data_IF_514282514387
#
_entry.id   IF_514282514387
#
_cell.length_a   1.000
_cell.length_b   1.000
_cell.length_c   1.000
_cell.angle_alpha   90.00
_cell.angle_beta   90.00
_cell.angle_gamma   90.00
#
_symmetry.space_group_name_H-M   'P 1'
#
loop_
_entity.id
_entity.type
_entity.pdbx_description
1 polymer ?
#
# COMPACT_ATOMS: atom_id res chain seq x y z
N UNK A 1 13.04 -3.50 -0.39
CA UNK A 1 12.65 -3.77 0.54
C UNK A 1 13.54 -2.58 1.98
N UNK A 2 12.25 -1.52 2.27
CA UNK A 2 12.98 -1.08 3.51
C UNK A 2 12.20 -1.27 4.51
N UNK A 3 12.78 -0.54 5.97
CA UNK A 3 12.46 -1.03 7.09
C UNK A 3 10.86 -0.79 7.67
N UNK A 4 10.18 -1.44 7.71
CA UNK A 4 8.83 -1.51 7.99
C UNK A 4 7.73 -1.86 6.85
N UNK A 5 8.60 -2.93 5.63
CA UNK A 5 7.89 -3.02 4.70
C UNK A 5 6.77 -3.59 4.61
N UNK A 6 6.28 -4.32 5.62
CA UNK A 6 5.24 -4.86 5.56
C UNK A 6 3.89 -3.95 6.41
N UNK A 7 4.36 -3.47 6.89
CA UNK A 7 3.58 -1.81 6.95
C UNK A 7 3.12 -1.07 5.44
N UNK A 8 4.18 -1.18 4.73
CA UNK A 8 3.77 -0.55 3.13
C UNK A 8 2.49 -1.70 2.71
N UNK A 9 2.78 -2.50 2.54
CA UNK A 9 1.69 -3.60 1.90
C UNK A 9 0.22 -3.78 2.53
N UNK A 10 0.56 -3.90 3.92
CA UNK A 10 -0.81 -3.21 4.48
C UNK A 10 -1.69 -1.97 4.63
N UNK A 11 -0.93 -0.97 4.55
CA UNK A 11 -1.63 0.69 4.20
C UNK A 11 -2.17 0.40 2.72
N UNK A 12 -0.69 0.00 1.21
CA UNK A 12 -1.54 -0.31 0.18
C UNK A 12 -3.03 -0.89 0.23
N UNK A 13 -3.14 -2.13 1.20
CA UNK A 13 -4.00 -2.72 0.86
C UNK A 13 -5.21 -1.86 1.84
N UNK A 14 -5.21 -1.20 2.12
CA UNK A 14 -6.04 -0.22 3.07
C UNK A 14 -7.05 0.76 1.73
N UNK A 15 -5.57 1.22 0.82
CA UNK A 15 -6.28 2.18 -0.58
C UNK A 15 -7.48 1.34 -1.43
N UNK A 16 -6.81 -0.52 -1.36
CA UNK A 16 -7.36 -0.98 -2.51
C UNK A 16 -8.45 -1.99 -1.72
N UNK A 17 -8.69 -1.33 -0.49
CA UNK A 17 -10.35 -1.86 0.36
C UNK A 17 -10.71 -0.83 -0.23
N UNK A 18 -10.72 0.16 0.40
CA UNK A 18 -11.21 1.91 -0.28
C UNK A 18 -11.70 1.68 -1.94
N UNK A 19 -11.14 1.63 -2.55
CA UNK A 19 -11.31 1.27 -4.15
C UNK A 19 -12.57 0.06 -4.14
N UNK A 20 -12.00 -1.03 -3.73
CA UNK A 20 -12.85 -1.94 -3.45
C UNK A 20 -14.49 -1.43 -3.02
N UNK A 21 -14.63 -0.64 -1.64
CA UNK A 21 -16.05 0.04 -1.48
C UNK A 21 -16.66 1.03 -2.20
N UNK A 22 -15.79 1.79 -3.09
CA UNK A 22 -16.31 2.58 -3.96
C UNK A 22 -17.05 1.67 -5.05
N UNK A 23 -16.26 0.95 -5.65
CA UNK A 23 -16.77 0.24 -7.13
C UNK A 23 -17.52 -0.83 -7.08
N UNK A 24 -16.63 -1.96 -5.51
CA UNK A 24 -17.56 -3.47 -6.03
C UNK A 24 -16.49 -4.33 -7.22
N UNK A 25 -15.75 -3.51 -7.66
CA UNK A 25 -14.65 -4.24 -8.52
C UNK A 25 -13.81 -5.43 -7.81
N UNK A 26 -14.30 -6.53 -7.90
CA UNK A 26 -13.34 -7.88 -7.13
C UNK A 26 -11.64 -7.54 -7.63
N UNK A 27 -11.47 -7.36 -8.51
CA UNK A 27 -9.84 -6.67 -8.71
C UNK A 27 -9.16 -6.04 -7.43
N UNK A 28 -9.53 -5.23 -6.56
CA UNK A 28 -9.23 -4.66 -5.56
C UNK A 28 -9.38 -5.03 -4.40
N UNK A 29 -10.59 -6.20 -3.86
CA UNK A 29 -10.44 -7.08 -3.30
C UNK A 29 -9.62 -8.44 -2.91
N UNK A 30 -9.14 -8.98 -4.63
CA UNK A 30 -8.05 -9.92 -4.31
C UNK A 30 -6.97 -9.31 -3.97
N UNK A 31 -6.87 -7.93 -4.61
CA UNK A 31 -5.80 -7.45 -4.47
C UNK A 31 -5.41 -7.17 -2.49
N UNK A 32 -6.00 -7.15 -1.76
CA UNK A 32 -6.56 -7.04 -0.69
C UNK A 32 -6.29 -8.42 0.08
N UNK A 33 -6.60 -9.42 -0.06
CA UNK A 33 -6.76 -10.57 0.14
C UNK A 33 -5.31 -11.08 -0.07
N UNK A 34 -4.62 -10.64 -1.31
CA UNK A 34 -3.48 -11.35 -1.89
C UNK A 34 -2.16 -10.89 -0.72
N UNK A 35 -2.54 -9.45 -0.41
CA UNK A 35 -1.69 -8.79 0.61
C UNK A 35 -1.82 -9.49 1.39
N UNK A 36 -2.60 -9.66 2.44
CA UNK A 36 -2.94 -10.61 3.89
C UNK A 36 -2.49 -11.83 3.24
N UNK A 37 -2.53 -12.75 2.77
CA UNK A 37 -2.23 -13.97 2.35
C UNK A 37 -0.39 -13.94 2.33
N UNK A 38 -0.17 -12.63 1.63
CA UNK A 38 1.36 -12.82 1.88
C UNK A 38 2.04 -12.26 2.95
N UNK A 39 1.27 -11.60 4.24
CA UNK A 39 1.86 -11.56 5.15
C UNK A 39 1.45 -12.64 6.06
N UNK A 40 0.35 -13.25 5.49
CA UNK A 40 0.23 -15.04 6.57
C UNK A 40 1.05 -16.24 5.84
N UNK A 41 1.97 -16.09 5.08
CA UNK A 41 2.62 -16.52 4.58
C UNK A 41 3.10 -17.17 3.48
N UNK A 42 2.39 -16.74 2.47
CA UNK A 42 2.55 -16.92 0.70
C UNK A 42 3.67 -15.90 0.43
N UNK A 43 4.80 -16.14 1.24
CA UNK A 43 5.77 -15.59 0.37
C UNK A 43 6.93 -15.87 0.45
N UNK A 44 8.51 -15.56 -0.35
CA UNK A 44 9.27 -16.35 -0.49
C UNK A 44 10.05 -17.29 0.76
N UNK A 45 9.77 -17.15 1.99
CA UNK A 45 10.51 -17.39 2.96
C UNK A 45 9.05 -18.26 3.67
N UNK A 46 7.57 -18.74 3.11
CA UNK A 46 6.97 -19.33 3.68
C UNK A 46 6.84 -18.54 5.34
N UNK A 47 7.18 -17.71 6.07
CA UNK A 47 6.74 -16.86 6.89
C UNK A 47 5.69 -15.78 7.55
N UNK A 48 4.76 -16.53 8.40
CA UNK A 48 3.42 -15.69 8.83
C UNK A 48 4.64 -14.32 9.35
N UNK A 49 4.05 -13.20 8.82
CA UNK A 49 4.83 -11.74 9.79
C UNK A 49 3.46 -11.42 10.75
N UNK A 50 2.53 -12.44 11.70
CA UNK A 50 1.50 -12.27 12.41
C UNK A 50 1.59 -12.87 13.39
N UNK A 51 2.19 -12.52 14.35
CA UNK A 51 2.27 -13.36 15.32
C UNK A 51 1.12 -14.43 16.13
N UNK A 52 1.47 -15.38 15.77
CA UNK A 52 0.37 -16.60 16.08
C UNK A 52 -0.78 -16.77 15.14
N UNK A 53 -0.97 -16.84 13.48
CA UNK A 53 -1.38 -16.77 12.70
C UNK A 53 -0.31 -17.18 11.44
N UNK A 54 -0.82 -18.18 10.66
CA UNK A 54 -0.22 -18.79 9.49
C UNK A 54 0.65 -19.97 9.77
N UNK A 55 1.27 -20.66 9.03
CA UNK A 55 1.92 -21.87 9.03
C UNK A 55 2.72 -21.96 10.15
N UNK A 56 3.69 -20.49 9.27
CA UNK A 56 4.88 -20.69 10.03
C UNK A 56 5.38 -19.23 10.62
N UNK A 57 4.26 -18.56 11.47
CA UNK A 57 4.24 -17.76 12.34
C UNK A 57 5.31 -16.90 13.12
N UNK A 58 5.62 -15.54 13.00
CA UNK A 58 6.66 -15.01 13.55
C UNK A 58 6.39 -15.06 15.23
N UNK A 59 7.31 -14.99 15.73
CA UNK A 59 7.14 -15.28 17.32
C UNK A 59 7.96 -14.51 18.25
N UNK A 60 9.15 -13.85 17.77
CA UNK A 60 10.00 -12.55 18.76
C UNK A 60 9.92 -11.58 18.12
N UNK A 61 8.74 -10.62 17.76
CA UNK A 61 8.70 -9.59 17.43
C UNK A 61 9.59 -8.86 18.16
N UNK A 62 10.36 -7.55 17.79
CA UNK A 62 11.30 -6.88 18.50
C UNK A 62 10.32 -5.78 19.44
N UNK A 63 10.26 -6.20 20.74
CA UNK A 63 9.71 -5.20 21.51
C UNK A 63 10.01 -5.44 22.87
N UNK A 64 10.50 -4.16 23.77
CA UNK A 64 11.36 -4.37 24.94
C UNK A 64 10.46 -5.03 26.59
N UNK A 65 9.39 -5.00 25.90
CA UNK A 65 8.60 -5.58 26.77
C UNK A 65 8.27 -7.29 26.68
N UNK A 66 8.11 -7.47 25.40
CA UNK A 66 7.63 -8.93 24.86
C UNK A 66 9.18 -9.55 24.79
N UNK A 67 10.32 -9.51 25.31
CA UNK A 67 11.26 -10.22 24.94
C UNK A 67 11.78 -11.37 25.65
N UNK A 68 10.32 -12.28 25.76
CA UNK A 68 10.80 -13.47 26.60
C UNK A 68 11.61 -14.52 25.93
N UNK A 69 12.11 -13.75 24.69
CA UNK A 69 13.33 -14.89 23.86
C UNK A 69 14.59 -15.02 25.03
N UNK A 70 14.95 -13.44 25.33
CA UNK A 70 15.72 -13.49 26.12
C UNK A 70 16.05 -13.85 27.57
N UNK A 71 14.90 -13.30 27.82
CA UNK A 71 14.25 -13.71 29.29
C UNK A 71 13.04 -14.01 29.59
N UNK A 72 12.54 -15.38 29.62
CA UNK A 72 11.17 -16.22 29.89
C UNK A 72 10.64 -15.70 31.28
N UNK A 73 11.40 -15.73 32.00
CA UNK A 73 11.36 -15.16 33.60
C UNK A 73 10.33 -14.21 33.99
N UNK A 74 11.14 -12.96 33.46
CA UNK A 74 11.02 -11.52 33.76
C UNK A 74 10.18 -11.19 32.52
N UNK A 75 10.19 -11.32 31.72
CA UNK A 75 9.62 -10.93 30.29
C UNK A 75 8.34 -11.96 29.62
N UNK A 76 7.24 -11.81 29.27
CA UNK A 76 6.58 -12.25 28.43
C UNK A 76 6.90 -12.37 27.22
N UNK A 77 5.92 -13.15 26.10
CA UNK A 77 6.32 -12.99 24.57
C UNK A 77 5.45 -12.27 24.43
N UNK A 78 5.26 -11.77 23.08
CA UNK A 78 4.53 -11.01 22.19
C UNK A 78 2.81 -12.40 22.27
N UNK A 79 1.86 -11.22 22.44
CA UNK A 79 0.94 -12.13 21.72
C UNK A 79 0.25 -12.32 20.74
N UNK A 80 -0.44 -12.70 20.49
CA UNK A 80 -1.19 -13.14 18.90
C UNK A 80 -1.81 -11.73 18.40
N UNK A 81 -1.15 -11.61 16.96
CA UNK A 81 -1.93 -10.98 16.24
C UNK A 81 -0.74 -9.32 15.78
N UNK A 82 -0.17 -9.78 16.18
CA UNK A 82 1.42 -8.25 16.27
C UNK A 82 2.36 -8.55 14.50
N UNK A 83 2.07 -7.95 14.08
CA UNK A 83 2.83 -7.46 13.11
C UNK A 83 4.28 -6.96 12.87
N UNK A 84 4.97 -7.99 12.63
CA UNK A 84 6.26 -7.71 12.67
C UNK A 84 6.76 -6.84 11.03
N UNK A 85 8.17 -5.81 11.54
CA UNK A 85 8.37 -5.19 10.41
C UNK A 85 8.67 -5.57 8.73
N UNK A 86 8.93 -6.88 8.47
CA UNK A 86 8.95 -7.37 7.56
C UNK A 86 10.42 -7.13 6.79
N UNK A 87 10.65 -7.99 5.81
CA UNK A 87 11.84 -8.18 5.14
C UNK A 87 12.77 -6.79 4.94
N UNK A 88 14.17 -6.41 5.06
CA UNK A 88 14.49 -5.17 5.12
C UNK A 88 15.73 -5.34 4.48
N UNK A 89 16.02 -4.70 3.70
CA UNK A 89 17.05 -5.73 2.34
C UNK A 89 18.47 -4.56 2.69
N UNK A 90 18.42 -3.74 3.81
CA UNK A 90 19.48 -2.65 4.07
C UNK A 90 19.99 -3.40 5.07
N UNK A 91 19.74 -4.38 6.23
CA UNK A 91 20.37 -4.87 7.27
C UNK A 91 20.90 -4.39 8.12
N UNK A 92 20.13 -3.28 8.89
CA UNK A 92 20.85 -2.28 9.48
C UNK A 92 21.26 -3.02 10.99
N UNK A 93 20.47 -3.72 11.57
CA UNK A 93 21.20 -4.42 12.48
C UNK A 93 22.57 -5.41 12.87
N UNK A 94 23.18 -5.69 13.68
CA UNK A 94 24.20 -6.64 13.69
C UNK A 94 23.67 -7.96 13.46
N UNK A 95 22.50 -8.05 14.44
CA UNK A 95 22.04 -9.48 14.10
C UNK A 95 21.46 -10.18 12.97
N UNK A 96 21.19 -9.24 11.90
CA UNK A 96 20.68 -9.84 10.69
C UNK A 96 21.84 -9.70 10.05
N UNK A 97 22.91 -8.82 10.30
CA UNK A 97 24.41 -9.08 9.03
C UNK A 97 25.35 -10.16 9.90
N UNK A 98 25.17 -10.48 11.41
CA UNK A 98 25.56 -11.27 12.04
C UNK A 98 25.17 -13.00 10.86
N UNK A 99 24.17 -12.94 10.66
CA UNK A 99 23.88 -14.12 9.28
C UNK A 99 25.13 -14.73 8.15
N UNK A 100 25.86 -13.64 8.00
CA UNK A 100 27.31 -13.67 7.18
C UNK A 100 26.31 -13.13 5.51
N UNK A 101 25.34 -12.63 5.72
CA UNK A 101 24.74 -12.00 4.63
C UNK A 101 25.45 -10.28 4.78
N UNK A 102 25.19 -9.82 2.94
CA UNK A 102 26.02 -8.49 2.88
C UNK A 102 24.86 -7.92 1.81
N UNK A 103 24.98 -6.59 1.94
CA UNK A 103 23.43 -6.45 1.97
C UNK A 103 23.66 -6.42 -0.05
N UNK A 104 22.86 -6.54 -0.61
CA UNK A 104 22.80 -7.09 -1.86
C UNK A 104 23.06 -8.82 -2.10
N UNK A 105 23.70 -9.57 -1.25
CA UNK A 105 24.13 -10.88 -0.99
C UNK A 105 22.93 -11.93 -1.39
N UNK A 106 21.71 -11.30 -1.24
CA UNK A 106 20.23 -12.18 -0.75
C UNK A 106 19.43 -11.49 -0.99
N UNK A 107 18.51 -12.33 -1.83
CA UNK A 107 17.24 -11.47 -2.57
C UNK A 107 16.37 -10.80 -1.40
N UNK A 108 15.96 -9.47 -1.60
CA UNK A 108 15.26 -8.09 -1.01
C UNK A 108 14.06 -9.20 0.16
N UNK A 109 12.85 -9.98 -0.36
CA UNK A 109 12.46 -10.61 0.18
C UNK A 109 12.74 -11.60 1.36
N UNK A 110 13.70 -12.01 0.89
CA UNK A 110 14.14 -12.81 1.78
C UNK A 110 15.38 -12.11 3.49
N UNK A 111 15.32 -11.14 3.12
CA UNK A 111 16.05 -10.19 4.09
C UNK A 111 15.54 -10.07 5.12
N UNK A 112 14.75 -11.21 6.28
CA UNK A 112 14.03 -11.31 7.60
C UNK A 112 14.87 -12.42 8.33
N UNK A 113 14.63 -12.07 9.76
CA UNK A 113 14.92 -12.94 10.68
C UNK A 113 14.17 -12.75 11.61
N UNK A 114 13.22 -13.88 12.41
CA UNK A 114 12.53 -14.35 13.23
C UNK A 114 13.06 -14.20 14.70
N UNK A 115 13.47 -12.96 15.33
CA UNK A 115 14.74 -13.09 16.59
C UNK A 115 14.37 -11.60 17.06
N UNK A 116 14.42 -11.58 18.70
CA UNK A 116 14.11 -10.17 19.04
C UNK A 116 14.76 -9.00 18.82
N UNK A 117 15.89 -9.57 18.81
CA UNK A 117 17.20 -8.35 18.59
C UNK A 117 17.75 -8.06 17.33
N UNK A 118 16.69 -8.69 16.26
CA UNK A 118 16.41 -8.67 14.99
C UNK A 118 15.57 -7.38 14.51
N UNK A 119 16.11 -5.88 15.11
CA UNK A 119 15.33 -5.01 15.04
C UNK A 119 14.60 -4.41 14.20
N UNK A 120 15.42 -4.18 12.68
CA UNK A 120 15.16 -3.91 11.58
C UNK A 120 14.52 -3.86 10.76
N UNK A 121 13.94 -5.69 11.13
CA UNK A 121 13.16 -6.39 10.03
C UNK A 121 12.40 -7.49 10.93
N UNK A 122 11.93 -7.13 12.58
CA UNK A 122 11.47 -7.89 13.08
C UNK A 122 10.75 -6.70 14.39
N UNK A 123 10.84 -5.35 14.47
CA UNK A 123 10.03 -4.40 15.25
C UNK A 123 8.82 -4.68 14.66
N UNK A 124 8.07 -3.99 16.01
CA UNK A 124 6.80 -3.33 15.55
C UNK A 124 6.60 -2.47 16.52
N UNK A 125 5.03 -1.58 15.60
CA UNK A 125 4.98 -0.35 15.89
C UNK A 125 3.51 -0.17 16.02
N UNK A 126 2.60 0.70 16.68
CA UNK A 126 1.24 0.92 16.50
C UNK A 126 0.18 1.06 14.97
N UNK A 127 1.43 1.97 13.99
CA UNK A 127 1.13 2.57 12.94
C UNK A 127 1.06 1.71 11.62
N UNK A 128 1.83 0.49 12.40
CA UNK A 128 2.02 -0.99 11.41
C UNK A 128 1.11 -1.76 11.31
N UNK A 129 0.39 -1.79 13.16
CA UNK A 129 -0.76 -2.29 13.60
C UNK A 129 -1.39 -2.39 13.15
N UNK A 130 -1.96 -0.80 13.35
CA UNK A 130 -3.49 -0.10 13.43
C UNK A 130 -3.98 -0.33 11.66
N UNK A 131 -3.19 -0.39 10.56
CA UNK A 131 -3.91 -0.90 9.10
C UNK A 131 -4.04 -2.44 9.11
N UNK A 132 -3.18 -3.18 9.61
CA UNK A 132 -3.76 -4.60 9.79
C UNK A 132 -4.64 -4.81 10.55
N UNK A 133 -4.71 -4.36 11.90
CA UNK A 133 -6.45 -4.55 12.48
C UNK A 133 -7.87 -4.03 11.58
N UNK A 134 -7.90 -2.50 11.15
CA UNK A 134 -8.65 -2.41 9.93
C UNK A 134 -8.57 -3.07 8.73
N UNK A 135 -7.95 -3.76 8.54
CA UNK A 135 -7.74 -4.36 6.74
C UNK A 135 -7.92 -5.96 7.27
N UNK A 136 -7.97 -6.29 8.18
CA UNK A 136 -8.73 -8.02 8.58
C UNK A 136 -9.82 -7.56 8.96
N UNK A 137 -10.30 -6.46 9.63
CA UNK A 137 -11.86 -6.32 9.82
C UNK A 137 -12.79 -6.17 8.55
N UNK A 138 -11.95 -5.35 7.71
CA UNK A 138 -12.90 -4.78 6.40
C UNK A 138 -12.69 -6.34 5.86
N UNK A 139 -11.94 -7.27 5.99
CA UNK A 139 -12.12 -8.78 5.18
C UNK A 139 -12.81 -9.66 5.55
N UNK A 140 -13.33 -9.31 7.20
CA UNK A 140 -14.04 -10.07 7.79
C UNK A 140 -15.48 -9.67 7.29
N UNK A 141 -16.23 -8.18 6.83
CA UNK A 141 -16.90 -7.40 7.15
C UNK A 141 -17.15 -7.69 5.71
N UNK A 142 -16.46 -7.58 4.97
CA UNK A 142 -17.08 -7.84 2.93
C UNK A 142 -16.59 -9.42 2.81
N UNK A 143 -16.76 -10.78 3.63
CA UNK A 143 -16.50 -11.64 2.96
C UNK A 143 -17.84 -12.71 2.47
N UNK A 144 -18.48 -12.28 3.32
CA UNK A 144 -19.69 -12.74 2.65
C UNK A 144 -21.17 -12.04 1.69
N UNK A 145 -20.08 -10.96 1.23
CA UNK A 145 -20.80 -10.37 0.28
C UNK A 145 -20.38 -9.93 -0.83
N UNK A 146 -19.23 -10.38 -1.26
CA UNK A 146 -18.39 -11.01 -2.63
C UNK A 146 -19.25 -11.66 -3.36
N UNK A 147 -19.38 -11.24 -4.53
CA UNK A 147 -20.10 -11.79 -5.60
C UNK A 147 -19.49 -11.86 -6.53
N UNK A 148 -18.76 -13.05 -6.92
CA UNK A 148 -17.72 -13.71 -7.78
C UNK A 148 -18.61 -14.11 -8.98
N UNK A 149 -18.72 -13.59 -10.77
CA UNK A 149 -19.59 -14.19 -11.47
C UNK A 149 -18.66 -15.24 -11.96
N UNK A 150 -19.59 -16.52 -12.30
CA UNK A 150 -19.00 -17.68 -12.90
C UNK A 150 -18.21 -18.01 -13.27
N UNK A 151 -17.78 -16.58 -14.02
CA UNK A 151 -16.32 -16.23 -15.44
C UNK A 151 -15.31 -15.65 -14.82
N UNK A 152 -15.42 -15.60 -13.50
CA UNK A 152 -14.08 -14.70 -12.49
C UNK A 152 -13.93 -15.99 -11.90
N UNK A 153 -13.94 -17.25 -11.91
CA UNK A 153 -13.15 -18.24 -11.39
C UNK A 153 -11.86 -18.80 -12.13
N UNK A 154 -10.82 -17.74 -11.23
CA UNK A 154 -9.01 -17.89 -11.04
C UNK A 154 -9.19 -19.28 -10.49
N UNK A 155 -8.38 -20.25 -10.96
CA UNK A 155 -8.19 -21.22 -10.77
C UNK A 155 -7.36 -21.17 -9.19
N UNK A 156 -8.43 -21.27 -7.91
CA UNK A 156 -7.47 -22.07 -6.92
C UNK A 156 -6.57 -22.65 -7.11
N UNK A 157 -5.25 -22.83 -6.95
CA UNK A 157 -4.70 -23.97 -6.63
C UNK A 157 -4.90 -24.76 -5.46
N UNK A 158 -5.40 -25.65 -5.07
CA UNK A 158 -5.82 -26.57 -4.15
C UNK A 158 -4.51 -27.32 -4.22
N UNK A 159 -3.24 -27.42 -3.54
CA UNK A 159 -2.14 -28.42 -3.35
C UNK A 159 -2.98 -29.28 -2.93
N UNK A 160 -3.45 -29.90 -3.41
CA UNK A 160 -3.79 -31.84 -2.77
C UNK A 160 -2.66 -32.47 -3.22
N UNK A 161 -1.64 -32.86 -2.86
CA UNK A 161 -0.90 -34.03 -3.28
C UNK A 161 -1.27 -35.31 -3.90
N UNK A 162 -1.84 -35.34 -5.37
CA UNK A 162 -1.32 -36.88 -5.85
C UNK A 162 -1.33 -36.39 -7.20
N UNK A 163 0.34 -36.71 -7.77
CA UNK A 163 0.95 -36.57 -9.08
C UNK A 163 0.05 -37.80 -9.85
N UNK A 164 -0.57 -37.24 -11.00
CA UNK A 164 -1.02 -37.72 -11.94
C UNK A 164 -0.33 -37.37 -13.17
N UNK A 165 0.66 -38.12 -13.90
CA UNK A 165 1.03 -37.60 -15.31
C UNK A 165 0.36 -38.05 -16.12
N UNK A 166 0.10 -36.91 -17.33
CA UNK A 166 -0.61 -36.69 -18.52
C UNK A 166 0.11 -36.19 -18.95
N UNK A 167 0.72 -37.08 -20.18
CA UNK A 167 1.60 -36.67 -21.48
C UNK A 167 0.24 -35.75 -22.50
N UNK A 168 0.56 -34.71 -22.94
CA UNK A 168 -0.03 -33.89 -23.82
C UNK A 168 1.00 -33.46 -24.89
N UNK A 169 0.39 -34.41 -25.98
CA UNK A 169 1.76 -34.88 -26.97
C UNK A 169 1.76 -33.17 -28.27
N UNK A 170 2.85 -32.09 -28.04
CA UNK A 170 3.41 -31.33 -28.62
C UNK A 170 2.68 -31.54 -30.40
N UNK A 171 1.65 -30.78 -30.82
CA UNK A 171 1.53 -30.53 -32.40
C UNK A 171 2.29 -29.02 -32.90
N UNK A 172 3.03 -29.07 -33.64
CA UNK A 172 4.08 -28.26 -34.02
C UNK A 172 3.07 -27.87 -35.60
N UNK A 173 3.22 -26.58 -35.57
CA UNK A 173 2.94 -25.61 -36.64
C UNK A 173 3.57 -24.30 -36.60
N UNK A 174 4.43 -24.67 -37.68
CA UNK A 174 5.21 -23.50 -38.21
C UNK A 174 4.20 -23.10 -39.37
N UNK A 175 5.03 -21.54 -39.26
CA UNK A 175 4.61 -20.78 -40.72
C UNK A 175 5.51 -19.44 -40.19
N UNK A 176 6.20 -19.15 -41.46
CA UNK A 176 7.17 -18.25 -41.19
C UNK A 176 6.62 -17.53 -42.11
N UNK A 177 6.60 -15.65 -41.87
CA UNK A 177 7.21 -14.84 -42.30
C UNK A 177 7.28 -12.98 -42.17
N UNK A 178 8.23 -12.61 -42.11
CA UNK A 178 9.80 -12.01 -42.80
C UNK A 178 9.09 -10.34 -42.58
N UNK A 179 9.63 -9.64 -42.60
CA UNK A 179 10.50 -8.17 -42.67
C UNK A 179 9.91 -6.69 -41.83
N UNK A 180 10.94 -6.75 -41.67
CA UNK A 180 11.95 -5.21 -41.79
C UNK A 180 11.32 -3.93 -40.94
N UNK A 181 12.17 -3.63 -40.56
CA UNK A 181 13.25 -2.53 -40.29
C UNK A 181 12.03 -0.72 -40.26
N UNK A 182 12.35 -0.09 -39.29
CA UNK A 182 13.59 0.89 -39.05
C UNK A 182 13.12 1.14 -37.98
N UNK A 183 14.69 1.88 -37.22
CA UNK A 183 14.34 2.48 -36.17
C UNK A 183 14.73 4.27 -36.82
N UNK A 184 14.14 4.35 -35.61
CA UNK A 184 14.18 6.12 -35.97
C UNK A 184 14.81 6.49 -34.10
N UNK A 185 16.23 6.98 -33.92
CA UNK A 185 16.51 7.78 -32.95
C UNK A 185 16.37 9.38 -32.95
N UNK A 186 15.18 9.89 -31.90
CA UNK A 186 15.66 11.42 -32.06
C UNK A 186 15.91 12.07 -30.65
N UNK A 187 16.40 12.71 -30.80
CA UNK A 187 16.83 13.48 -28.64
C UNK A 187 16.33 14.23 -28.47
N UNK A 188 16.21 14.36 -26.94
CA UNK A 188 16.88 15.34 -26.19
C UNK A 188 15.70 16.61 -26.53
N UNK A 189 15.14 17.81 -25.32
CA UNK A 189 14.82 18.70 -25.28
C UNK A 189 13.78 19.20 -24.30
N UNK A 190 14.80 19.55 -23.33
CA UNK A 190 14.67 20.46 -21.88
C UNK A 190 14.27 21.44 -22.51
N UNK A 191 13.15 21.63 -22.02
CA UNK A 191 13.17 23.27 -21.96
C UNK A 191 11.99 24.12 -20.81
N UNK A 192 13.04 24.61 -19.95
CA UNK A 192 13.28 25.51 -18.91
C UNK A 192 12.37 26.51 -19.99
N UNK A 193 10.32 26.99 -19.48
CA UNK A 193 10.16 28.13 -19.26
C UNK A 193 9.44 28.84 -18.35
N UNK A 194 10.02 28.83 -17.63
CA UNK A 194 9.21 30.30 -16.76
C UNK A 194 8.86 31.69 -17.30
N UNK A 195 7.55 31.38 -17.49
CA UNK A 195 6.71 32.49 -17.74
C UNK A 195 5.88 33.48 -16.77
N UNK A 196 6.33 34.15 -15.96
CA UNK A 196 5.56 35.29 -15.16
C UNK A 196 4.53 36.30 -16.47
N UNK A 197 3.06 35.71 -16.45
CA UNK A 197 2.67 36.53 -17.16
C UNK A 197 1.37 36.70 -15.69
N UNK A 198 1.44 37.62 -14.90
CA UNK A 198 -0.18 38.10 -14.45
C UNK A 198 -1.40 38.65 -15.24
N UNK A 199 -1.95 37.71 -15.57
CA UNK A 199 -3.42 37.49 -16.33
C UNK A 199 -4.81 37.22 -15.18
N UNK A 200 -5.18 38.12 -15.45
CA UNK A 200 -6.53 37.42 -14.32
C UNK A 200 -7.02 36.33 -15.09
N UNK A 201 -6.93 35.38 -14.65
CA UNK A 201 -7.62 34.00 -14.82
C UNK A 201 -8.95 34.11 -14.36
N UNK A 202 -10.22 34.21 -14.92
CA UNK A 202 -11.55 34.35 -14.69
C UNK A 202 -11.46 32.97 -13.89
N UNK A 203 -12.06 32.49 -13.20
CA UNK A 203 -12.02 31.38 -12.20
C UNK A 203 -12.92 30.07 -13.49
N UNK A 204 -12.46 29.26 -13.95
CA UNK A 204 -13.26 28.18 -13.83
C UNK A 204 -14.60 27.43 -12.58
N UNK A 205 -15.78 27.28 -13.39
CA UNK A 205 -16.47 26.35 -11.98
C UNK A 205 -15.27 25.37 -10.94
N UNK A 206 -15.78 26.30 -9.87
CA UNK A 206 -14.75 25.48 -9.00
C UNK A 206 -15.21 24.43 -8.20
N UNK A 207 -14.78 22.94 -8.69
CA UNK A 207 -14.84 21.98 -7.99
C UNK A 207 -14.00 21.09 -7.08
N UNK A 208 -14.53 21.89 -5.63
CA UNK A 208 -14.14 21.56 -4.31
C UNK A 208 -13.46 20.10 -4.30
N UNK A 209 -12.12 19.60 -4.09
CA UNK A 209 -11.72 18.50 -3.89
C UNK A 209 -10.84 18.08 -5.51
N UNK A 210 -11.24 18.59 -6.74
CA UNK A 210 -10.48 18.20 -8.07
C UNK A 210 -9.26 19.18 -7.79
N UNK A 211 -8.25 18.76 -7.48
CA UNK A 211 -6.88 19.83 -7.17
C UNK A 211 -6.02 19.29 -8.39
N UNK A 212 -6.21 17.84 -9.42
CA UNK A 212 -5.56 17.62 -10.45
C UNK A 212 -6.15 17.99 -12.07
N UNK A 213 -7.66 18.54 -11.35
CA UNK A 213 -8.09 19.51 -12.27
C UNK A 213 -8.57 18.29 -13.51
N UNK A 214 -9.15 17.38 -13.33
CA UNK A 214 -9.33 15.95 -14.25
C UNK A 214 -11.18 16.20 -14.53
N UNK A 215 -11.72 16.64 -13.36
CA UNK A 215 -13.32 16.90 -13.72
C UNK A 215 -13.66 15.64 -12.31
N UNK A 216 -12.73 15.08 -11.28
CA UNK A 216 -13.37 14.10 -10.89
C UNK A 216 -12.89 14.62 -9.14
N UNK A 217 -13.48 14.13 -8.24
CA UNK A 217 -13.06 14.08 -6.94
C UNK A 217 -12.90 12.86 -6.35
N UNK A 218 -11.18 12.50 -6.20
CA UNK A 218 -11.16 11.34 -5.84
C UNK A 218 -9.47 11.20 -4.99
N UNK A 219 -9.02 9.92 -5.10
CA UNK A 219 -7.76 9.41 -4.02
C UNK A 219 -6.63 10.20 -4.25
N UNK A 220 -6.68 10.26 -5.90
CA UNK A 220 -5.92 11.11 -6.69
C UNK A 220 -5.54 12.77 -6.24
N UNK A 221 -6.42 13.34 -5.73
CA UNK A 221 -6.99 14.29 -5.44
C UNK A 221 -6.05 14.82 -4.20
N UNK A 222 -6.40 13.77 -3.10
CA UNK A 222 -6.01 13.62 -1.88
C UNK A 222 -4.88 13.73 -1.75
N UNK A 223 -3.90 12.65 -2.69
CA UNK A 223 -2.63 12.78 -2.89
C UNK A 223 -2.40 13.99 -3.09
N UNK A 224 -2.58 14.58 -4.03
CA UNK A 224 -1.75 15.93 -4.61
C UNK A 224 -1.88 16.79 -3.83
N UNK A 225 -3.11 17.12 -2.73
CA UNK A 225 -3.62 18.13 -1.82
C UNK A 225 -2.62 18.19 -0.96
N UNK A 226 -1.97 16.24 -0.36
CA UNK A 226 -1.35 16.14 0.71
C UNK A 226 0.28 16.95 0.04
N UNK A 227 0.64 16.15 -0.82
CA UNK A 227 1.99 16.87 -1.37
C UNK A 227 1.83 18.53 -1.39
N UNK A 228 0.67 19.31 -1.59
CA UNK A 228 1.35 20.62 -1.71
C UNK A 228 0.84 21.11 -0.14
N UNK A 229 0.22 20.60 0.62
CA UNK A 229 0.29 20.92 2.26
C UNK A 229 1.51 20.93 2.70
N UNK A 230 2.39 20.02 2.58
CA UNK A 230 3.73 19.64 2.93
C UNK A 230 4.94 20.19 1.62
N UNK A 231 4.42 21.15 0.99
CA UNK A 231 5.00 21.98 0.30
C UNK A 231 6.32 21.36 -0.77
N UNK A 232 5.78 20.03 -1.26
CA UNK A 232 6.34 19.35 -2.40
C UNK A 232 5.95 19.77 -3.77
N UNK A 233 4.98 19.90 -3.82
CA UNK A 233 4.44 20.92 -4.98
C UNK A 233 3.78 22.25 -4.99
N UNK A 234 4.13 22.79 -6.26
CA UNK A 234 2.95 23.97 -6.50
C UNK A 234 1.74 23.74 -7.17
N UNK A 235 0.94 24.35 -6.63
CA UNK A 235 -0.23 24.67 -7.21
C UNK A 235 -0.52 26.21 -8.27
N UNK A 236 -1.59 25.92 -9.56
CA UNK A 236 -2.01 26.77 -9.79
C UNK A 236 -3.15 27.43 -9.08
N UNK A 237 -3.85 28.51 -10.03
CA UNK A 237 -4.69 29.65 -9.03
C UNK A 237 -5.91 28.42 -9.23
N UNK A 238 -6.37 27.63 -10.02
CA UNK A 238 -7.37 27.10 -10.02
C UNK A 238 -6.87 25.92 -9.54
N UNK A 239 -6.70 24.92 -8.97
CA UNK A 239 -5.60 23.95 -8.20
C UNK A 239 -6.16 24.73 -6.40
N UNK A 240 -5.73 25.96 -6.32
CA UNK A 240 -5.94 26.17 -5.06
C UNK A 240 -7.08 26.43 -4.37
N UNK A 241 -8.08 26.91 -5.30
CA UNK A 241 -9.59 27.47 -5.57
C UNK A 241 -9.70 25.95 -5.19
N UNK A 242 -9.78 24.89 -5.94
CA UNK A 242 -9.91 23.66 -5.98
C UNK A 242 -10.00 22.88 -4.63
N UNK A 243 -8.91 22.98 -4.01
CA UNK A 243 -7.90 22.15 -2.78
C UNK A 243 -8.63 23.11 -1.57
N UNK A 244 -9.09 24.41 -1.61
CA UNK A 244 -9.19 25.04 -0.30
C UNK A 244 -10.53 24.23 0.12
N UNK A 245 -10.74 23.37 1.21
CA UNK A 245 -11.42 21.81 1.39
C UNK A 245 -11.86 22.27 2.88
N UNK A 246 -11.56 23.42 3.84
CA UNK A 246 -11.81 23.48 4.72
C UNK A 246 -11.77 25.01 5.06
N UNK A 247 -12.69 25.49 5.56
CA UNK A 247 -12.82 26.70 5.93
C UNK A 247 -12.98 27.99 4.81
N UNK A 248 -12.43 27.31 3.70
CA UNK A 248 -12.00 28.31 2.66
C UNK A 248 -11.52 29.51 3.13
N UNK A 249 -10.31 29.51 3.61
CA UNK A 249 -9.29 30.68 4.09
C UNK A 249 -8.41 31.24 3.48
N UNK A 250 -8.05 30.67 2.41
CA UNK A 250 -7.40 31.14 0.91
C UNK A 250 -5.82 30.24 1.26
N UNK A 251 -5.71 29.34 2.16
CA UNK A 251 -4.47 28.57 2.61
C UNK A 251 -4.49 27.03 2.56
N UNK A 252 -3.77 26.46 1.92
CA UNK A 252 -3.61 25.20 1.75
C UNK A 252 -2.71 24.43 2.64
N UNK A 253 -3.49 23.56 3.44
CA UNK A 253 -2.95 23.27 4.63
C UNK A 253 -3.05 21.49 5.02
N UNK A 254 -3.02 20.44 6.05
CA UNK A 254 -3.38 19.64 6.26
C UNK A 254 -4.85 19.67 6.63
N UNK A 255 -5.82 20.56 7.13
CA UNK A 255 -7.21 20.44 7.81
C UNK A 255 -7.45 20.58 6.38
N UNK A 256 -6.94 21.30 4.99
CA UNK A 256 -8.13 20.79 3.59
C UNK A 256 -7.73 19.43 3.37
N UNK A 257 -6.57 18.40 3.33
CA UNK A 257 -6.50 17.36 2.94
C UNK A 257 -7.09 16.13 4.01
N UNK A 258 -7.57 16.75 5.05
CA UNK A 258 -8.08 15.65 5.96
C UNK A 258 -9.59 15.62 5.79
N UNK A 259 -10.27 17.67 5.77
CA UNK A 259 -11.44 17.33 5.37
C UNK A 259 -11.78 16.55 3.73
N UNK A 260 -10.87 16.81 2.98
CA UNK A 260 -10.86 16.17 1.48
C UNK A 260 -10.93 14.17 1.53
N UNK A 261 -10.15 14.17 2.75
CA UNK A 261 -10.30 12.69 2.98
C UNK A 261 -11.77 12.11 3.48
N UNK A 262 -12.41 12.67 4.61
CA UNK A 262 -13.24 13.10 5.15
C UNK A 262 -14.48 12.69 4.22
N UNK A 263 -14.64 13.61 3.09
CA UNK A 263 -15.60 13.65 2.03
C UNK A 263 -15.38 12.56 1.47
N UNK A 264 -14.26 11.66 0.91
CA UNK A 264 -13.68 10.74 0.23
C UNK A 264 -14.43 9.25 0.70
N UNK A 265 -14.46 8.94 2.16
CA UNK A 265 -14.83 8.21 3.05
C UNK A 265 -15.78 8.31 3.88
N UNK A 266 -17.03 9.33 3.21
CA UNK A 266 -18.10 9.70 3.38
C UNK A 266 -18.38 9.98 5.30
N UNK A 267 -17.18 10.59 5.97
CA UNK A 267 -17.54 11.26 7.17
C UNK A 267 -18.27 12.14 7.38
N UNK A 268 -17.96 13.25 6.19
CA UNK A 268 -18.69 14.66 6.04
C UNK A 268 -19.59 14.08 4.72
N UNK A 269 -20.30 14.77 4.55
CA UNK A 269 -21.35 14.68 2.76
C UNK A 269 -21.46 15.60 2.38
N UNK A 270 -20.13 16.75 2.33
CA UNK A 270 -20.24 18.37 1.30
C UNK A 270 -19.00 18.47 2.14
N UNK A 271 -18.10 19.03 0.81
CA UNK A 271 -16.70 20.19 0.87
C UNK A 271 -17.44 21.49 0.53
N UNK A 272 -17.04 22.94 1.26
CA UNK A 272 -16.23 22.99 2.67
C UNK A 272 -16.53 22.32 3.66
N UNK A 273 -15.63 21.48 4.37
CA UNK A 273 -15.29 21.43 5.77
C UNK A 273 -15.45 22.68 6.38
N UNK A 274 -16.44 23.20 7.76
CA UNK A 274 -16.34 24.06 8.21
C UNK A 274 -16.48 24.06 9.76
N UNK A 275 -15.66 25.01 10.62
CA UNK A 275 -15.10 24.65 11.97
C UNK A 275 -16.45 24.86 13.09
N UNK A 276 -17.35 25.30 12.16
CA UNK A 276 -18.58 25.82 12.89
C UNK A 276 -19.65 24.42 13.05
N UNK A 277 -19.16 23.26 12.52
CA UNK A 277 -20.25 22.27 12.51
C UNK A 277 -19.77 21.12 13.62
N UNK A 278 -18.92 21.65 14.88
CA UNK A 278 -19.11 21.29 16.16
C UNK A 278 -19.81 21.75 17.31
N UNK A 279 -20.86 22.96 16.94
CA UNK A 279 -20.76 23.41 17.92
C UNK A 279 -22.53 22.70 18.41
#
# INVERSE_FOLDING_TARGET
YEWGSNSMVINNSMALALAYDASKDVKYIDGVTTAMDYLMGRNPLEQGYVTGYGEHPTKYPHHRFWSGQLNSNDFPYAPYGVLSGGPNSNMEDPMVQGQGYKVGSIAPMKCYLDNVEAWSVNECTINWNSPLCWVASFLDDEAPNIVRDSSDTKPTTTTDGKTTTTETTATTATSDNDSSSTASTDKSGESTTTTTNGGSVTPGDVLLGDTNLDGRVDITDAVLLNKKAANAVDFNAQQLLNGDCYDQNGEIDGNDATALLKFLVHIIKALPETSDLNA
#
